data_IF_778056568487
#
_entry.id   IF_778056568487
#
_cell.length_a   1.000
_cell.length_b   1.000
_cell.length_c   1.000
_cell.angle_alpha   90.00
_cell.angle_beta   90.00
_cell.angle_gamma   90.00
#
_symmetry.space_group_name_H-M   'P 1'
#
loop_
_entity.id
_entity.type
_entity.pdbx_description
1 polymer ?
#
# COMPACT_ATOMS: atom_id res chain seq x y z
N UNK A 1 21.86 0.80 -14.54
CA UNK A 1 20.39 0.42 -14.54
C UNK A 1 19.72 0.87 -13.05
N UNK A 2 18.71 1.32 -12.89
CA UNK A 2 17.94 1.07 -11.69
C UNK A 2 16.90 0.21 -11.70
N UNK A 3 17.29 -0.51 -10.24
CA UNK A 3 16.39 -1.33 -9.48
C UNK A 3 15.19 -0.82 -9.36
N UNK A 4 14.22 -1.30 -9.75
CA UNK A 4 12.22 -1.23 -9.52
C UNK A 4 12.21 -2.41 -8.09
N UNK A 5 11.79 -1.68 -7.26
CA UNK A 5 11.06 -2.38 -5.46
C UNK A 5 10.04 -2.23 -5.74
N UNK A 6 9.01 -3.27 -5.79
CA UNK A 6 8.20 -3.26 -5.52
C UNK A 6 7.09 -3.73 -3.75
N UNK A 7 6.52 -3.39 -2.92
CA UNK A 7 6.25 -3.27 -2.03
C UNK A 7 4.72 -4.03 -2.24
N UNK A 8 4.88 -5.34 -1.50
CA UNK A 8 3.02 -5.85 -1.12
C UNK A 8 2.84 -6.24 0.50
N UNK A 9 1.62 -5.52 0.28
CA UNK A 9 0.77 -5.12 1.55
C UNK A 9 0.19 -6.36 1.57
N UNK A 10 0.40 -7.75 1.97
CA UNK A 10 -0.79 -8.67 2.34
C UNK A 10 -1.37 -9.03 3.56
N UNK A 11 -2.71 -8.54 3.51
CA UNK A 11 -3.49 -8.86 5.21
C UNK A 11 -3.65 -8.35 6.16
N UNK A 12 -2.84 -6.95 6.01
CA UNK A 12 -2.68 -5.63 7.74
C UNK A 12 -3.23 -5.43 7.72
N UNK A 13 -3.97 -5.18 8.91
CA UNK A 13 -5.09 -5.01 9.62
C UNK A 13 -4.71 -3.53 10.37
N UNK A 14 -3.94 -3.39 10.49
CA UNK A 14 -3.44 -1.70 11.21
C UNK A 14 -3.76 -0.51 10.26
N UNK A 15 -4.62 0.45 10.06
CA UNK A 15 -4.77 1.17 9.24
C UNK A 15 -3.53 2.44 9.44
N UNK A 16 -3.11 2.12 10.79
CA UNK A 16 -1.57 3.40 10.90
C UNK A 16 -0.33 2.59 10.21
N UNK A 17 -0.05 1.23 10.63
CA UNK A 17 0.88 0.64 9.68
C UNK A 17 1.03 0.99 8.63
N UNK A 18 -0.31 0.69 7.53
CA UNK A 18 -0.45 0.77 6.75
C UNK A 18 0.18 2.14 6.21
N UNK A 19 -0.34 3.56 6.79
CA UNK A 19 0.07 4.63 6.88
C UNK A 19 1.64 4.96 6.93
N UNK A 20 2.12 4.30 8.10
CA UNK A 20 3.51 4.69 7.65
C UNK A 20 4.06 3.61 6.92
N UNK A 21 3.94 2.43 6.54
CA UNK A 21 4.25 2.12 5.36
C UNK A 21 4.11 2.93 4.23
N UNK A 22 3.19 2.99 3.43
CA UNK A 22 3.71 3.90 2.33
C UNK A 22 4.29 5.41 2.76
N UNK A 23 4.13 6.14 3.92
CA UNK A 23 5.26 7.15 4.41
C UNK A 23 7.05 7.07 3.58
N UNK A 24 6.63 5.59 4.69
CA UNK A 24 8.43 4.83 4.27
C UNK A 24 8.37 4.27 2.63
N UNK A 25 7.70 3.85 2.14
CA UNK A 25 7.88 3.58 0.49
C UNK A 25 8.28 4.53 0.01
N UNK A 26 7.41 5.75 -0.12
CA UNK A 26 7.52 7.45 -0.36
C UNK A 26 9.28 7.21 -0.69
N UNK A 27 9.61 7.89 0.45
CA UNK A 27 10.81 8.12 1.29
C UNK A 27 12.09 7.22 0.75
N UNK A 28 11.71 5.87 0.57
CA UNK A 28 12.75 5.11 0.07
C UNK A 28 12.78 5.03 -1.79
N UNK A 29 11.86 5.56 -1.96
CA UNK A 29 11.53 5.63 -4.06
C UNK A 29 11.46 4.55 -4.49
N UNK A 30 10.53 3.79 -3.30
CA UNK A 30 9.49 2.43 -3.84
C UNK A 30 8.65 2.52 -5.11
N UNK A 31 8.82 1.80 -6.33
CA UNK A 31 8.12 2.21 -7.51
C UNK A 31 6.65 1.88 -7.48
N UNK A 32 6.44 0.87 -6.34
CA UNK A 32 4.92 0.78 -6.25
C UNK A 32 4.62 -0.23 -4.74
N UNK A 33 3.63 0.01 -4.58
CA UNK A 33 2.92 -0.28 -3.13
C UNK A 33 1.82 -0.97 -3.99
N UNK A 34 1.44 -2.77 -3.38
CA UNK A 34 0.19 -3.02 -3.75
C UNK A 34 -0.36 -3.59 -2.12
N UNK A 35 -1.61 -3.05 -2.23
CA UNK A 35 -1.87 -3.63 -0.48
C UNK A 35 -3.01 -4.70 -1.49
N UNK A 36 -3.00 -6.41 -0.84
CA UNK A 36 -4.23 -7.06 -1.17
C UNK A 36 -4.34 -7.68 0.14
N UNK A 37 -5.36 -8.71 -0.82
CA UNK A 37 -6.48 -8.85 0.81
C UNK A 37 -7.57 -8.24 1.30
N UNK A 38 -7.26 -8.26 2.78
CA UNK A 38 -8.07 -7.25 3.42
C UNK A 38 -7.19 -6.07 3.95
N UNK A 39 -6.13 -6.05 3.25
CA UNK A 39 -5.09 -4.59 3.89
C UNK A 39 -6.17 -3.19 3.55
N UNK A 40 -6.54 -2.60 4.76
CA UNK A 40 -7.17 -0.84 4.12
C UNK A 40 -6.06 -0.39 3.22
N UNK A 41 -7.07 0.22 2.08
CA UNK A 41 -6.14 1.40 1.41
C UNK A 41 -7.06 2.68 1.61
N UNK A 42 -6.32 3.21 0.79
CA UNK A 42 -6.92 4.86 0.48
C UNK A 42 -8.45 4.70 -0.28
N UNK A 43 -9.59 5.26 0.08
CA UNK A 43 -10.69 5.49 -0.68
C UNK A 43 -10.39 5.46 -2.43
N UNK A 44 -10.92 5.36 -3.31
CA UNK A 44 -10.83 5.53 -4.53
C UNK A 44 -12.30 6.11 -4.71
N UNK A 45 -12.21 7.00 -6.29
CA UNK A 45 -13.51 7.75 -5.85
C UNK A 45 -14.68 6.58 -6.99
N UNK A 46 -14.46 5.74 -7.35
CA UNK A 46 -15.20 3.97 -8.46
C UNK A 46 -15.07 3.29 -7.85
N UNK A 47 -14.26 2.85 -5.92
CA UNK A 47 -14.50 1.89 -5.55
C UNK A 47 -15.93 0.80 -5.04
N UNK A 48 -16.09 0.17 -5.84
CA UNK A 48 -17.06 -0.76 -5.71
C UNK A 48 -17.04 -2.01 -4.50
N UNK A 49 -15.86 -1.75 -4.00
CA UNK A 49 -15.70 -3.17 -3.08
C UNK A 49 -16.46 -2.98 -1.74
N UNK A 50 -16.83 -3.82 -0.54
CA UNK A 50 -17.49 -3.48 0.47
C UNK A 50 -15.89 -3.38 1.00
N UNK A 51 -16.91 -2.74 2.32
CA UNK A 51 -15.40 -2.27 3.41
C UNK A 51 -15.05 -3.18 4.13
#
# INVERSE_FOLDING_TARGET
MKQSIILIAHNLRSIHNVGSLLRTAEGLGIDRVICSGYTPYPQQKDDARLP
#
